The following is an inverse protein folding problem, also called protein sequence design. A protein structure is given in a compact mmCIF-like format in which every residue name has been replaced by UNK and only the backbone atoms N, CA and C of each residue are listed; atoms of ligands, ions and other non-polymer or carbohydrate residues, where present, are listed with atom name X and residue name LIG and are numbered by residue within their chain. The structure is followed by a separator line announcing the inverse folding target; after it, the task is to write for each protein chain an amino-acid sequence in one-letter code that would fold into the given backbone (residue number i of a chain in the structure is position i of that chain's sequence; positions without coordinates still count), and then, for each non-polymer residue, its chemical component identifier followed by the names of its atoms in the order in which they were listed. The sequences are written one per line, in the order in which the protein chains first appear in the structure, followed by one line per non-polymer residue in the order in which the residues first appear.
data_IF_379805135630
#
_entry.id   IF_379805135630
#
_cell.length_a   1.000
_cell.length_b   1.000
_cell.length_c   1.000
_cell.angle_alpha   90.00
_cell.angle_beta   90.00
_cell.angle_gamma   90.00
#
_symmetry.space_group_name_H-M   'P 1'
#
loop_
_entity.id
_entity.type
_entity.pdbx_description
1 polymer ?
#
# COMPACT_ATOMS: atom_id res chain seq x y z
N UNK A 1 6.86 3.27 19.70
CA UNK A 1 6.61 2.05 19.53
C UNK A 1 7.19 1.13 19.30
N UNK A 2 8.67 1.28 18.20
CA UNK A 2 9.30 0.57 17.50
C UNK A 2 10.81 1.42 17.14
N UNK A 3 11.76 1.18 16.99
CA UNK A 3 12.86 1.67 16.59
C UNK A 3 12.91 1.72 14.80
N UNK A 4 13.25 2.81 14.30
CA UNK A 4 13.19 3.22 12.90
C UNK A 4 13.46 2.07 12.45
N UNK A 5 14.70 0.96 12.47
CA UNK A 5 15.29 -0.22 11.74
C UNK A 5 13.82 -1.10 12.16
N UNK A 6 13.06 -1.30 12.98
CA UNK A 6 12.54 -2.00 13.30
C UNK A 6 11.04 -1.72 12.04
N UNK A 7 10.77 -0.34 12.29
CA UNK A 7 9.87 -0.13 10.78
C UNK A 7 10.17 -0.46 9.83
N UNK A 8 11.65 -0.31 9.33
CA UNK A 8 11.75 -0.23 7.91
C UNK A 8 11.65 -1.71 7.75
N UNK A 9 12.30 -2.29 8.47
CA UNK A 9 12.01 -3.94 8.07
C UNK A 9 10.80 -4.46 8.09
N UNK A 10 9.27 -3.93 8.84
CA UNK A 10 8.43 -4.15 8.43
C UNK A 10 7.99 -3.45 7.20
N UNK A 11 8.28 -2.86 6.83
CA UNK A 11 7.89 -1.82 5.60
C UNK A 11 9.06 -2.76 4.00
N UNK A 12 9.48 -3.98 4.23
CA UNK A 12 10.14 -4.28 3.37
C UNK A 12 9.65 -5.90 2.77
N UNK A 13 10.03 -6.13 1.43
CA UNK A 13 9.20 -7.34 1.55
C UNK A 13 9.94 -8.62 1.64
N UNK A 14 9.15 -9.78 1.97
CA UNK A 14 9.71 -10.61 2.91
C UNK A 14 9.35 -11.76 2.22
N UNK A 15 8.76 -11.69 1.05
CA UNK A 15 8.24 -12.99 0.29
C UNK A 15 9.43 -14.10 -0.38
N UNK A 16 9.82 -14.92 -0.58
CA UNK A 16 10.79 -15.85 -0.93
C UNK A 16 10.96 -15.60 -2.76
N UNK A 17 11.86 -15.68 -3.40
CA UNK A 17 11.89 -15.59 -4.41
C UNK A 17 10.85 -16.33 -5.30
N UNK A 18 10.79 -17.23 -5.14
CA UNK A 18 9.45 -17.98 -5.72
C UNK A 18 7.96 -17.84 -6.01
N UNK A 19 7.95 -16.46 -4.60
CA UNK A 19 6.44 -16.30 -5.10
C UNK A 19 6.46 -14.65 -4.92
N UNK A 20 6.06 -14.18 -6.12
CA UNK A 20 6.95 -12.70 -7.37
C UNK A 20 6.01 -11.87 -6.67
N UNK A 21 4.40 -11.87 -6.27
CA UNK A 21 3.83 -11.12 -5.80
C UNK A 21 2.64 -11.84 -4.55
N UNK A 22 1.85 -10.32 -4.56
CA UNK A 22 1.13 -11.28 -3.65
C UNK A 22 -0.81 -11.05 -4.54
N UNK A 23 -1.46 -11.44 -4.07
CA UNK A 23 -3.34 -11.27 -4.75
C UNK A 23 -4.16 -11.66 -4.42
N UNK A 24 -5.31 -11.09 -4.33
CA UNK A 24 -6.71 -11.52 -3.91
C UNK A 24 -7.61 -12.16 -5.14
N UNK A 25 -7.56 -13.44 -5.62
CA UNK A 25 -8.15 -13.43 -6.66
C UNK A 25 -7.72 -12.38 -8.12
N UNK A 26 -6.36 -11.87 -7.99
CA UNK A 26 -5.66 -10.94 -8.98
C UNK A 26 -4.13 -11.43 -9.08
N UNK A 27 -3.69 -11.00 -9.59
CA UNK A 27 -1.87 -10.87 -10.01
C UNK A 27 -1.81 -9.22 -9.55
N UNK A 28 -1.01 -8.99 -8.31
CA UNK A 28 -0.68 -7.49 -7.35
C UNK A 28 0.30 -7.43 -8.20
N UNK A 29 1.24 -7.84 -9.10
CA UNK A 29 2.14 -7.38 -9.92
C UNK A 29 3.39 -5.96 -9.10
N UNK A 30 4.46 -6.33 -8.59
CA UNK A 30 5.22 -5.51 -7.64
C UNK A 30 4.79 -5.27 -6.09
N UNK A 31 3.95 -5.80 -5.79
CA UNK A 31 3.16 -5.46 -4.49
C UNK A 31 4.03 -7.48 -3.59
N UNK A 32 4.31 -7.06 -2.55
CA UNK A 32 5.37 -7.75 -1.90
C UNK A 32 4.59 -8.08 -0.37
N UNK A 33 4.36 -8.48 0.43
CA UNK A 33 4.44 -9.06 1.79
C UNK A 33 5.81 -8.44 2.31
N UNK A 34 5.09 -7.86 3.73
CA UNK A 34 6.09 -7.18 4.50
C UNK A 34 5.42 -7.78 6.07
N UNK A 35 6.01 -7.37 7.40
CA UNK A 35 5.62 -7.86 8.63
C UNK A 35 4.16 -7.35 8.71
N UNK A 36 3.46 -7.33 8.29
CA UNK A 36 1.84 -6.89 8.71
C UNK A 36 1.04 -6.28 7.61
N UNK A 37 2.13 -5.95 6.43
CA UNK A 37 0.53 -5.53 5.22
C UNK A 37 1.48 -5.49 4.03
N UNK A 38 0.89 -5.36 3.14
CA UNK A 38 1.33 -5.50 1.69
C UNK A 38 2.64 -4.26 1.29
N UNK A 39 3.27 -4.34 0.49
CA UNK A 39 4.39 -3.80 0.21
C UNK A 39 4.64 -3.56 -1.19
N UNK A 40 4.71 -1.91 -1.81
CA UNK A 40 5.36 -1.63 -3.40
C UNK A 40 6.61 -2.25 -3.65
N UNK A 41 6.84 -2.85 -3.85
CA UNK A 41 8.82 -3.53 -3.39
C UNK A 41 9.30 -2.89 -5.11
N UNK A 42 8.21 -2.82 -6.59
CA UNK A 42 8.88 -2.71 -7.49
C UNK A 42 7.62 -1.41 -8.12
N UNK A 43 8.18 -0.60 -9.25
CA UNK A 43 6.93 -0.13 -9.72
C UNK A 43 5.91 -0.74 -11.25
N UNK A 44 5.05 -0.46 -11.22
CA UNK A 44 3.94 -1.10 -12.40
C UNK A 44 2.32 -0.98 -12.29
N UNK A 45 1.98 -1.57 -13.54
CA UNK A 45 0.56 -0.97 -13.81
C UNK A 45 -0.48 -0.92 -12.56
N UNK A 46 -0.19 -2.25 -11.77
CA UNK A 46 -1.17 -2.53 -10.38
C UNK A 46 -0.96 -1.16 -9.56
N UNK A 47 -2.39 -0.75 -9.37
CA UNK A 47 -2.72 -0.13 -8.37
C UNK A 47 -2.20 1.48 -8.90
N UNK A 48 -2.44 1.53 -10.05
CA UNK A 48 -2.01 3.05 -11.01
C UNK A 48 -1.79 4.30 -9.78
N UNK A 49 -0.74 5.30 -9.78
CA UNK A 49 -0.66 5.96 -8.90
C UNK A 49 -0.30 5.71 -7.06
N UNK A 50 0.28 4.39 -6.86
CA UNK A 50 1.31 4.26 -5.64
C UNK A 50 3.04 4.45 -6.05
N UNK A 51 3.19 4.83 -5.31
CA UNK A 51 5.15 4.77 -5.00
C UNK A 51 5.96 3.74 -4.72
N UNK A 52 7.02 3.64 -5.38
CA UNK A 52 7.70 2.00 -4.91
C UNK A 52 8.15 2.71 -3.09
N UNK A 53 8.55 1.70 -2.02
CA UNK A 53 8.40 1.27 -1.15
C UNK A 53 7.09 1.96 -0.32
N UNK A 54 5.88 2.03 -0.70
CA UNK A 54 4.53 2.13 -0.03
C UNK A 54 4.18 1.34 1.04
N UNK A 55 3.85 0.84 2.09
CA UNK A 55 2.93 0.09 2.43
C UNK A 55 1.60 0.50 2.84
N UNK A 56 0.83 -0.81 3.08
CA UNK A 56 -0.58 -0.45 3.09
C UNK A 56 -1.74 -1.89 3.40
N UNK A 57 -3.01 -1.22 4.00
CA UNK A 57 -3.85 -2.55 4.32
C UNK A 57 -5.04 -2.17 4.18
N UNK A 58 -6.29 -3.07 3.55
CA UNK A 58 -7.27 -2.50 3.45
C UNK A 58 -8.54 -3.77 4.56
N UNK A 59 -9.09 -2.84 5.28
CA UNK A 59 -10.15 -3.82 6.00
C UNK A 59 -11.12 -3.54 5.43
N UNK A 60 -12.45 -4.60 5.84
CA UNK A 60 -13.25 -5.33 5.56
C UNK A 60 -14.90 -3.93 4.92
N UNK A 61 -14.61 -3.13 5.93
CA UNK A 61 -15.72 -2.22 5.67
C UNK A 61 -15.41 -1.04 4.74
N UNK A 62 -14.80 -1.39 3.76
CA UNK A 62 -14.07 -0.35 2.41
C UNK A 62 -13.37 0.73 3.27
N UNK A 63 -12.63 0.11 4.74
CA UNK A 63 -11.23 0.89 5.06
C UNK A 63 -10.06 0.90 4.72
N UNK A 64 -9.49 2.16 4.40
CA UNK A 64 -7.79 1.61 3.62
C UNK A 64 -6.78 2.31 4.16
N UNK A 65 -5.41 2.10 4.51
CA UNK A 65 -4.39 3.02 5.16
C UNK A 65 -3.22 2.49 4.18
N UNK A 66 -2.09 3.48 3.94
CA UNK A 66 -1.23 3.74 3.43
C UNK A 66 0.08 4.60 3.72
N UNK A 67 1.25 4.45 3.79
CA UNK A 67 2.08 4.90 4.41
C UNK A 67 3.36 5.07 3.43
N UNK A 68 3.86 6.55 2.48
CA UNK A 68 5.46 6.12 2.16
C UNK A 68 5.91 7.31 2.71
N UNK A 69 7.05 6.89 3.47
CA UNK A 69 8.11 7.56 3.95
C UNK A 69 8.97 8.35 3.05
N UNK A 70 9.30 7.39 1.56
CA UNK A 70 10.04 8.69 0.72
C UNK A 70 9.41 10.09 1.06
N UNK A 71 7.88 10.18 1.26
CA UNK A 71 6.89 11.36 0.78
C UNK A 71 6.85 11.66 1.99
N UNK A 72 7.04 11.38 3.42
CA UNK A 72 6.61 11.66 4.35
C UNK A 72 4.98 11.96 4.41
N UNK A 73 4.25 10.52 3.75
CA UNK A 73 2.76 11.03 3.90
C UNK A 73 2.29 9.20 4.90
N UNK A 74 1.27 9.86 5.69
CA UNK A 74 0.21 8.79 5.74
C UNK A 74 -1.32 8.67 5.72
N UNK A 75 -1.83 8.03 4.94
CA UNK A 75 -2.91 8.48 4.68
C UNK A 75 -4.20 7.44 4.81
N UNK A 76 -4.81 7.43 6.12
CA UNK A 76 -6.19 6.56 6.38
C UNK A 76 -7.69 7.07 5.88
N UNK A 77 -8.30 5.98 5.31
CA UNK A 77 -9.48 6.22 4.87
C UNK A 77 -10.67 5.41 5.11
N UNK A 78 -11.50 5.94 6.20
CA UNK A 78 -12.41 5.13 6.91
C UNK A 78 -13.92 5.60 6.33
N UNK A 79 -14.21 4.68 5.63
CA UNK A 79 -15.70 3.92 5.64
C UNK A 79 -16.14 2.89 6.34
N UNK A 80 -17.42 3.03 6.29
CA UNK A 80 -18.16 2.16 6.99
C UNK A 80 -19.20 1.20 5.84
N UNK A 81 -18.71 0.80 4.96
CA UNK A 81 -19.34 0.37 3.61
C UNK A 81 -18.67 -1.01 3.10
N UNK A 82 -19.80 -1.53 2.68
CA UNK A 82 -19.85 -3.67 2.66
C UNK A 82 -20.58 -3.66 1.63
N UNK A 83 -20.21 -4.80 0.31
CA UNK A 83 -18.58 -5.17 0.50
C UNK A 83 -17.47 -4.14 0.77
N UNK A 84 -16.11 -4.61 0.72
CA UNK A 84 -14.96 -3.46 0.36
C UNK A 84 -15.12 -3.17 -1.12
N UNK A 85 -15.03 -1.74 -1.26
CA UNK A 85 -14.87 -0.92 -2.80
C UNK A 85 -13.54 -0.36 -2.67
N UNK A 86 -12.47 0.11 -4.13
CA UNK A 86 -11.95 0.21 -3.89
C UNK A 86 -11.69 1.80 -4.81
N UNK A 87 -12.74 2.72 -5.14
CA UNK A 87 -12.93 3.67 -5.53
C UNK A 87 -12.18 4.55 -4.87
N UNK A 88 -12.81 4.88 -3.56
CA UNK A 88 -12.11 6.06 -2.84
C UNK A 88 -10.55 5.97 -2.91
N UNK A 89 -10.34 4.86 -2.37
CA UNK A 89 -8.64 4.62 -2.29
C UNK A 89 -7.61 4.85 -3.45
N UNK A 90 -8.39 4.51 -4.58
CA UNK A 90 -7.52 4.90 -5.69
C UNK A 90 -8.22 6.31 -6.49
N UNK A 91 -8.99 6.98 -5.93
CA UNK A 91 -8.94 8.15 -6.45
C UNK A 91 -8.25 9.38 -5.35
N UNK A 92 -8.69 9.19 -4.29
CA UNK A 92 -7.76 9.73 -3.23
C UNK A 92 -6.12 9.53 -3.34
N UNK A 93 -5.70 8.86 -3.48
CA UNK A 93 -3.94 8.40 -3.68
C UNK A 93 -3.65 9.26 -4.95
N UNK A 94 -4.47 9.15 -6.09
CA UNK A 94 -3.75 10.16 -7.68
C UNK A 94 -3.77 11.57 -6.69
N UNK A 95 -5.18 12.26 -6.06
CA UNK A 95 -5.29 13.28 -5.99
C UNK A 95 -3.97 14.03 -4.65
N UNK A 96 -3.88 13.23 -3.48
CA UNK A 96 -3.01 13.72 -2.71
C UNK A 96 -1.41 13.44 -3.52
N UNK A 97 -0.93 12.30 -4.26
CA UNK A 97 0.09 12.88 -4.82
C UNK A 97 0.62 13.35 -5.98
N UNK A 98 -0.50 13.87 -6.77
CA UNK A 98 -0.60 14.78 -7.28
C UNK A 98 -0.25 16.39 -6.77
N UNK A 99 -0.80 16.97 -5.70
CA UNK A 99 -1.30 17.72 -4.73
C UNK A 99 0.20 17.90 -3.79
N UNK A 100 1.09 16.84 -4.32
CA UNK A 100 2.24 17.06 -3.13
C UNK A 100 3.29 17.38 -4.29
N UNK A 101 3.37 17.21 -5.87
CA UNK A 101 4.15 17.47 -6.32
C UNK A 101 4.15 18.99 -6.86
N UNK A 102 3.22 19.45 -6.68
CA UNK A 102 3.58 21.01 -6.55
C UNK A 102 4.08 21.60 -5.45
#
# INVERSE_FOLDING_TARGET
LLKKETVDLMMSNHLPPSIKNIGINDNRVGIGFGYGFAVRFEESDWGSGGREGECGWGGAASTHFWISQKDGLIAITLRNFMPYEWTLEKELKTLIYDAMSD
#
